data_IF_425406969306
#
_entry.id   IF_425406969306
#
_cell.length_a   1.000
_cell.length_b   1.000
_cell.length_c   1.000
_cell.angle_alpha   90.00
_cell.angle_beta   90.00
_cell.angle_gamma   90.00
#
_symmetry.space_group_name_H-M   'P 1'
#
loop_
_entity.id
_entity.type
_entity.pdbx_description
1 polymer ?
#
# COMPACT_ATOMS: atom_id res chain seq x y z
N UNK A 1 -5.99 8.34 -17.49
CA UNK A 1 -6.15 7.42 -16.14
C UNK A 1 -5.68 6.00 -15.96
N UNK A 2 -4.54 5.56 -15.47
CA UNK A 2 -4.38 4.68 -15.68
C UNK A 2 -5.36 3.37 -14.85
N UNK A 3 -5.29 2.16 -15.30
CA UNK A 3 -6.78 1.28 -14.89
C UNK A 3 -6.08 0.30 -13.81
N UNK A 4 -4.89 0.61 -13.57
CA UNK A 4 -4.25 -0.34 -12.51
C UNK A 4 -4.17 0.67 -11.02
N UNK A 5 -4.88 2.02 -11.79
CA UNK A 5 -4.51 3.04 -10.40
C UNK A 5 -6.23 2.72 -9.62
N UNK A 6 -7.05 2.48 -10.30
CA UNK A 6 -8.42 2.24 -9.92
C UNK A 6 -8.36 1.38 -8.80
N UNK A 7 -7.89 0.22 -9.32
CA UNK A 7 -7.73 -1.04 -8.77
C UNK A 7 -7.62 -0.65 -7.10
N UNK A 8 -5.92 -0.31 -7.16
CA UNK A 8 -5.22 -0.09 -6.20
C UNK A 8 -6.15 0.91 -5.61
N UNK A 9 -6.15 1.58 -5.56
CA UNK A 9 -6.96 3.00 -4.90
C UNK A 9 -8.59 2.07 -4.27
N UNK A 10 -9.16 1.49 -4.90
CA UNK A 10 -10.48 0.33 -4.45
C UNK A 10 -9.81 -0.82 -3.09
N UNK A 11 -8.76 -0.68 -3.33
CA UNK A 11 -8.20 -1.79 -2.18
C UNK A 11 -7.89 -1.23 -1.24
N UNK A 12 -6.60 0.21 -1.46
CA UNK A 12 -6.67 1.06 -0.41
C UNK A 12 -7.41 1.68 0.48
N UNK A 13 -8.86 1.89 0.09
CA UNK A 13 -9.74 2.80 0.44
C UNK A 13 -10.63 1.91 1.28
N UNK A 14 -10.43 0.36 1.46
CA UNK A 14 -11.08 -0.46 2.18
C UNK A 14 -12.81 -0.55 1.61
N UNK A 15 -13.34 -0.03 0.72
CA UNK A 15 -14.82 -0.40 0.07
C UNK A 15 -15.16 -1.23 -0.60
N UNK A 16 -15.31 -2.22 0.72
CA UNK A 16 -16.06 -3.62 0.36
C UNK A 16 -17.30 -3.57 -1.09
N UNK A 17 -16.81 -3.31 -2.27
CA UNK A 17 -17.65 -3.74 -3.07
C UNK A 17 -16.99 -5.32 -4.04
N UNK A 18 -16.99 -6.35 -3.38
CA UNK A 18 -16.07 -7.41 -3.59
C UNK A 18 -16.63 -7.54 -5.05
N UNK A 19 -18.07 -7.46 -5.37
CA UNK A 19 -18.80 -7.38 -6.63
C UNK A 19 -18.38 -6.95 -7.64
N UNK A 20 -17.46 -5.13 -7.61
CA UNK A 20 -16.99 -4.99 -8.45
C UNK A 20 -15.39 -5.17 -8.76
N UNK A 21 -14.54 -5.43 -7.73
CA UNK A 21 -13.46 -5.91 -8.16
C UNK A 21 -13.48 -7.67 -8.63
N UNK A 22 -14.24 -8.18 -8.17
CA UNK A 22 -15.07 -9.31 -9.16
C UNK A 22 -15.02 -9.48 -10.68
N UNK A 23 -15.83 -8.63 -11.18
CA UNK A 23 -16.05 -8.56 -12.69
C UNK A 23 -14.94 -7.36 -13.47
N UNK A 24 -14.73 -6.38 -12.74
CA UNK A 24 -12.77 -6.32 -12.69
C UNK A 24 -12.14 -7.26 -13.04
N UNK A 25 -11.34 -8.11 -12.32
CA UNK A 25 -10.90 -9.57 -12.28
C UNK A 25 -11.15 -10.44 -13.57
N UNK A 26 -12.31 -10.51 -13.54
CA UNK A 26 -12.59 -11.68 -15.26
C UNK A 26 -12.34 -10.72 -16.05
N UNK A 27 -12.39 -9.37 -15.92
CA UNK A 27 -12.04 -8.84 -17.58
C UNK A 27 -10.48 -8.75 -18.20
N UNK A 28 -9.55 -8.36 -16.95
CA UNK A 28 -8.22 -8.16 -17.25
C UNK A 28 -7.89 -9.99 -17.25
N UNK A 29 -8.19 -10.73 -16.74
CA UNK A 29 -7.93 -12.23 -16.87
C UNK A 29 -7.94 -12.71 -18.78
N UNK A 30 -9.13 -12.04 -18.87
CA UNK A 30 -9.88 -12.54 -20.40
C UNK A 30 -9.06 -11.51 -21.53
N UNK A 31 -8.45 -10.22 -21.21
CA UNK A 31 -7.11 -9.89 -21.93
C UNK A 31 -5.78 -10.37 -21.70
N UNK A 32 -5.77 -11.09 -20.69
CA UNK A 32 -4.41 -11.85 -20.63
C UNK A 32 -4.36 -13.17 -21.76
N UNK A 33 -5.83 -14.09 -21.29
CA UNK A 33 -6.23 -15.08 -22.55
C UNK A 33 -5.93 -14.65 -23.80
N UNK A 34 -6.84 -13.50 -24.34
CA UNK A 34 -7.23 -13.04 -25.61
C UNK A 34 -5.27 -11.89 -26.31
N UNK A 35 -4.65 -12.10 -25.28
CA UNK A 35 -3.21 -11.70 -25.68
C UNK A 35 -2.23 -12.71 -25.74
N UNK A 36 -2.65 -13.90 -25.21
CA UNK A 36 -1.61 -15.13 -25.21
C UNK A 36 -0.67 -15.40 -24.11
N UNK A 37 -0.97 -14.66 -22.84
CA UNK A 37 -0.35 -14.49 -21.91
C UNK A 37 -0.72 -15.78 -21.03
N UNK A 38 -1.75 -15.84 -20.93
CA UNK A 38 -2.72 -16.80 -19.76
C UNK A 38 -3.54 -17.82 -20.84
N UNK A 39 -3.58 -18.96 -20.14
CA UNK A 39 -4.10 -19.80 -20.71
C UNK A 39 -5.62 -19.87 -20.07
N UNK A 40 -6.96 -20.31 -21.45
CA UNK A 40 -7.94 -19.93 -20.40
C UNK A 40 -8.51 -20.84 -18.68
N UNK A 41 -7.87 -21.88 -19.30
CA UNK A 41 -7.63 -23.04 -17.73
C UNK A 41 -7.18 -22.42 -16.72
N UNK A 42 -6.28 -21.14 -16.81
CA UNK A 42 -5.36 -21.02 -15.55
C UNK A 42 -6.04 -19.36 -14.97
N UNK A 43 -6.68 -18.69 -16.20
CA UNK A 43 -7.46 -17.58 -16.14
C UNK A 43 -8.65 -17.65 -15.21
N UNK A 44 -9.44 -19.09 -15.44
CA UNK A 44 -10.35 -19.35 -14.43
C UNK A 44 -9.83 -19.92 -12.98
N UNK A 45 -9.14 -20.44 -13.05
CA UNK A 45 -8.73 -20.88 -11.57
C UNK A 45 -8.29 -19.83 -10.52
N UNK A 46 -7.57 -18.94 -11.71
CA UNK A 46 -6.69 -17.57 -10.82
C UNK A 46 -7.74 -16.72 -10.46
N UNK A 47 -8.84 -16.69 -11.08
CA UNK A 47 -10.11 -15.64 -10.95
C UNK A 47 -10.75 -16.37 -9.98
N UNK A 48 -10.56 -17.71 -9.64
CA UNK A 48 -11.67 -17.95 -8.90
C UNK A 48 -10.92 -17.99 -7.20
N UNK A 49 -9.86 -18.53 -7.27
CA UNK A 49 -8.81 -18.16 -6.10
C UNK A 49 -8.65 -16.87 -5.40
N UNK A 50 -8.52 -16.00 -6.08
CA UNK A 50 -8.67 -14.55 -5.63
C UNK A 50 -10.19 -14.05 -4.93
N UNK A 51 -10.97 -14.67 -5.70
CA UNK A 51 -12.93 -14.64 -5.31
C UNK A 51 -12.86 -15.53 -3.85
N UNK A 52 -12.44 -16.45 -3.59
CA UNK A 52 -12.11 -17.30 -2.75
C UNK A 52 -11.80 -16.54 -1.49
N UNK A 53 -10.36 -16.09 -1.74
CA UNK A 53 -9.22 -15.26 -0.88
C UNK A 53 -10.63 -13.67 -0.51
N UNK A 54 -10.77 -13.13 -1.53
CA UNK A 54 -11.75 -11.88 -0.86
C UNK A 54 -12.71 -12.23 -0.34
N UNK A 55 -13.35 -13.32 0.24
CA UNK A 55 -14.29 -14.14 0.61
C UNK A 55 -13.83 -14.43 2.19
N UNK A 56 -13.05 -14.55 2.25
CA UNK A 56 -12.28 -15.53 3.66
C UNK A 56 -12.23 -17.11 3.59
N UNK A 57 -12.30 -17.22 1.82
CA UNK A 57 -12.38 -19.22 1.94
C UNK A 57 -11.15 -20.08 2.18
N UNK A 58 -9.98 -18.86 2.49
CA UNK A 58 -8.79 -19.58 2.08
C UNK A 58 -7.68 -18.59 3.17
N UNK A 59 -7.85 -19.42 4.81
CA UNK A 59 -7.59 -18.15 5.57
C UNK A 59 -5.81 -18.64 5.74
N UNK A 60 -4.98 -19.69 4.69
CA UNK A 60 -3.38 -20.03 4.66
C UNK A 60 -3.40 -18.89 3.88
N UNK A 61 -3.95 -18.84 2.70
CA UNK A 61 -3.23 -17.44 1.17
C UNK A 61 -3.16 -16.05 2.25
N UNK A 62 -4.54 -16.00 3.03
CA UNK A 62 -4.12 -14.75 4.13
C UNK A 62 -3.21 -14.53 5.09
N UNK A 63 -2.80 -15.68 5.57
CA UNK A 63 -1.71 -15.09 6.41
C UNK A 63 -0.44 -15.51 5.40
N UNK A 64 -0.47 -16.01 4.25
CA UNK A 64 0.72 -15.54 3.82
C UNK A 64 1.08 -14.52 3.01
N UNK A 65 -0.28 -13.89 2.69
CA UNK A 65 -0.37 -12.54 2.04
C UNK A 65 0.06 -11.38 3.21
N UNK A 66 -0.31 -11.64 4.33
CA UNK A 66 -0.17 -10.91 5.44
C UNK A 66 1.49 -10.86 6.01
N UNK A 67 1.93 -11.90 5.89
CA UNK A 67 3.38 -12.45 6.37
C UNK A 67 4.11 -11.63 4.87
N UNK A 68 3.64 -11.91 3.83
CA UNK A 68 4.50 -11.20 2.43
C UNK A 68 4.41 -9.53 2.55
N UNK A 69 2.90 -9.35 3.07
CA UNK A 69 2.63 -7.64 3.10
C UNK A 69 3.37 -6.82 4.05
N UNK A 70 3.64 -7.73 5.33
CA UNK A 70 4.41 -6.92 6.70
C UNK A 70 6.10 -7.03 6.33
N UNK A 71 6.55 -8.04 5.57
CA UNK A 71 7.93 -7.91 4.96
C UNK A 71 8.27 -6.82 3.74
N UNK A 72 7.30 -6.75 3.18
CA UNK A 72 7.40 -5.63 2.07
C UNK A 72 7.01 -4.37 2.32
N UNK A 73 6.67 -4.43 3.85
CA UNK A 73 5.77 -2.95 4.07
C UNK A 73 6.25 -1.54 3.44
N UNK A 74 7.61 -1.35 3.64
CA UNK A 74 8.33 -0.38 3.40
C UNK A 74 8.48 -0.05 2.44
N UNK A 75 8.88 -1.09 1.32
CA UNK A 75 8.65 -0.92 -0.08
C UNK A 75 7.48 -0.33 -0.55
N UNK A 76 5.88 -1.15 0.15
CA UNK A 76 5.11 -0.22 -0.24
C UNK A 76 4.46 0.61 0.50
N UNK A 77 5.18 1.21 1.48
CA UNK A 77 5.04 2.89 1.47
C UNK A 77 5.67 3.60 0.72
N UNK A 78 6.49 3.31 0.15
CA UNK A 78 7.65 3.95 -1.06
C UNK A 78 6.82 4.13 -2.07
N UNK A 79 6.62 2.99 -2.72
CA UNK A 79 5.84 2.54 -3.64
C UNK A 79 4.89 3.86 -3.78
N UNK A 80 4.08 3.90 -2.89
CA UNK A 80 2.61 4.72 -2.38
C UNK A 80 2.87 5.95 -1.99
N UNK A 81 4.35 6.22 -1.87
CA UNK A 81 4.85 7.99 -1.79
C UNK A 81 4.79 8.45 -0.40
N UNK A 82 3.86 6.77 0.39
CA UNK A 82 3.83 7.68 2.20
C UNK A 82 5.07 7.70 2.85
N UNK A 83 4.84 8.81 3.37
CA UNK A 83 6.36 8.98 4.13
C UNK A 83 6.71 7.87 5.37
N UNK A 84 7.53 7.25 5.46
CA UNK A 84 7.94 5.91 6.26
C UNK A 84 7.82 6.47 8.30
N UNK A 85 7.24 6.10 8.76
CA UNK A 85 7.78 6.13 10.35
C UNK A 85 9.31 6.90 10.45
N UNK A 86 10.28 6.35 10.17
CA UNK A 86 11.49 6.37 10.25
C UNK A 86 11.92 7.97 9.91
N UNK A 87 11.56 7.80 8.58
CA UNK A 87 11.88 9.66 8.09
C UNK A 87 11.03 10.71 8.76
N UNK A 88 9.88 10.48 9.45
CA UNK A 88 9.16 11.02 10.07
C UNK A 88 9.66 11.20 11.31
N UNK A 89 9.80 10.25 12.26
CA UNK A 89 10.59 10.21 13.50
C UNK A 89 12.30 11.19 13.07
N UNK A 90 12.97 11.19 11.73
CA UNK A 90 13.79 12.27 11.77
C UNK A 90 13.74 13.86 11.89
N UNK A 91 12.82 13.32 11.05
CA UNK A 91 11.96 14.94 10.53
C UNK A 91 11.59 15.72 12.11
N UNK A 92 11.51 14.79 12.84
CA UNK A 92 10.84 15.35 14.24
C UNK A 92 12.28 15.67 15.36
N UNK A 93 12.72 14.79 15.13
CA UNK A 93 14.27 15.08 15.47
C UNK A 93 15.15 16.31 15.13
N UNK A 94 14.78 16.53 13.97
CA UNK A 94 15.56 17.90 12.99
C UNK A 94 14.72 18.99 13.58
N UNK A 95 13.15 19.15 13.72
CA UNK A 95 12.59 20.04 14.26
C UNK A 95 13.05 20.12 15.88
N UNK A 96 13.07 19.11 16.88
CA UNK A 96 13.18 19.60 18.08
C UNK A 96 14.36 20.16 18.52
N UNK A 97 15.85 19.99 17.30
CA UNK A 97 17.34 20.71 17.40
C UNK A 97 16.72 22.05 17.42
N UNK A 98 15.95 21.71 15.94
CA UNK A 98 16.03 23.89 15.30
C UNK A 98 15.12 24.76 16.76
N UNK A 99 14.72 23.46 17.42
CA UNK A 99 13.33 24.49 18.54
C UNK A 99 14.55 25.11 19.33
N UNK A 100 15.53 23.96 19.60
CA UNK A 100 16.41 24.11 20.99
C UNK A 100 17.66 25.25 20.52
N UNK A 101 17.93 25.67 19.37
CA UNK A 101 18.92 26.20 18.84
C UNK A 101 18.22 27.52 19.12
N UNK A 102 16.86 27.91 18.65
CA UNK A 102 16.18 29.02 18.65
C UNK A 102 15.97 29.75 19.93
N UNK A 103 15.75 28.30 20.90
CA UNK A 103 15.21 29.07 22.50
C UNK A 103 16.57 29.09 23.06
N UNK A 104 18.03 28.74 22.55
CA UNK A 104 19.10 29.09 22.91
C UNK A 104 19.89 30.42 22.42
N UNK A 105 19.56 30.86 21.15
CA UNK A 105 20.05 32.52 20.67
C UNK A 105 19.12 33.12 21.47
N UNK A 106 17.54 32.92 21.54
CA UNK A 106 16.79 34.00 22.66
C UNK A 106 16.88 34.27 23.84
N UNK A 107 17.58 32.92 24.67
CA UNK A 107 18.34 33.31 26.49
C UNK A 107 19.67 33.85 25.95
N UNK A 108 20.55 33.61 25.25
CA UNK A 108 22.03 34.81 24.91
C UNK A 108 21.60 35.86 24.35
N UNK A 109 19.94 36.19 24.05
CA UNK A 109 20.26 37.49 23.28
C UNK A 109 19.02 38.44 24.31
N UNK A 110 18.69 37.72 25.46
CA UNK A 110 17.79 38.66 26.75
C UNK A 110 18.92 38.51 28.00
N UNK A 111 20.21 38.25 27.85
CA UNK A 111 21.11 38.42 28.88
C UNK A 111 21.91 39.61 28.09
N UNK A 112 21.54 40.88 29.14
CA UNK A 112 22.87 41.62 28.90
C UNK A 112 24.00 41.69 29.81
N UNK A 113 25.47 41.84 29.27
CA UNK A 113 26.58 42.42 30.54
C UNK A 113 25.86 42.64 31.49
#
# INVERSE_FOLDING_TARGET
MDQGNLLQMLLLRGLGTTSLVGDRLRLVSQDWVRSGRLDPGQASALVEDVLKALRGETPELEQQAERQLERNRDQLLEDLGLARQRELDELRGRIDRLEQALRQRQISADTPD
#
